data_IF_027111496788
#
_entry.id   IF_027111496788
#
_cell.length_a   1.000
_cell.length_b   1.000
_cell.length_c   1.000
_cell.angle_alpha   90.00
_cell.angle_beta   90.00
_cell.angle_gamma   90.00
#
_symmetry.space_group_name_H-M   'P 1'
#
loop_
_entity.id
_entity.type
_entity.pdbx_description
1 polymer ?
#
# COMPACT_ATOMS: atom_id res chain seq x y z
N UNK A 1 -3.45 -20.72 13.95
CA UNK A 1 -2.03 -19.67 13.74
C UNK A 1 -1.52 -19.00 14.68
N UNK A 2 -1.84 -18.61 15.62
CA UNK A 2 -1.59 -17.98 17.14
C UNK A 2 -1.73 -18.69 18.20
N UNK A 3 -2.63 -19.43 18.07
CA UNK A 3 -3.83 -19.99 18.92
C UNK A 3 -3.85 -21.32 18.39
N UNK A 4 -3.35 -22.02 17.22
CA UNK A 4 -4.22 -23.31 16.56
C UNK A 4 -5.20 -23.23 16.25
N UNK A 5 -6.28 -22.81 15.99
CA UNK A 5 -7.31 -22.65 15.65
C UNK A 5 -7.08 -22.67 13.70
N UNK A 6 -6.49 -22.20 12.88
CA UNK A 6 -6.21 -21.91 11.86
C UNK A 6 -4.71 -22.70 10.99
N UNK A 7 -4.80 -23.38 9.99
CA UNK A 7 -3.74 -23.75 9.56
C UNK A 7 -2.91 -22.73 8.21
N UNK A 8 -3.40 -21.70 8.78
CA UNK A 8 -2.59 -20.08 7.55
C UNK A 8 -3.99 -19.04 7.58
N UNK A 9 -3.37 -17.97 7.67
CA UNK A 9 -4.13 -16.45 7.47
C UNK A 9 -3.26 -15.50 6.80
N UNK A 10 -4.04 -15.14 5.63
CA UNK A 10 -3.28 -13.66 4.86
C UNK A 10 -3.32 -12.27 5.63
N UNK A 11 -2.31 -11.66 5.03
CA UNK A 11 -2.11 -10.88 5.50
C UNK A 11 -1.38 -9.71 5.08
N UNK A 12 -1.16 -8.15 5.24
CA UNK A 12 -0.28 -7.28 4.86
C UNK A 12 1.01 -6.84 5.30
N UNK A 13 2.07 -6.95 4.28
CA UNK A 13 3.42 -6.05 5.01
C UNK A 13 3.85 -5.47 4.12
N UNK A 14 4.98 -4.14 4.45
CA UNK A 14 4.99 -3.72 3.46
C UNK A 14 6.69 -4.31 2.87
N UNK A 15 7.37 -5.37 3.66
CA UNK A 15 7.87 -6.03 2.99
C UNK A 15 9.87 -5.27 3.13
N UNK A 16 9.90 -4.00 3.54
CA UNK A 16 11.13 -2.96 3.61
C UNK A 16 11.10 -3.77 5.23
N UNK A 17 12.80 -3.59 5.53
CA UNK A 17 13.19 -3.50 6.71
C UNK A 17 13.51 -5.13 7.02
N UNK A 18 13.50 -5.16 8.12
CA UNK A 18 14.09 -6.69 8.95
C UNK A 18 12.84 -7.31 8.96
N UNK A 19 12.86 -8.79 8.32
CA UNK A 19 11.61 -9.90 8.66
C UNK A 19 11.98 -9.77 10.33
N UNK A 20 12.51 -10.18 10.87
CA UNK A 20 12.49 -10.40 12.31
C UNK A 20 11.46 -9.53 13.50
N UNK A 21 11.54 -8.58 13.10
CA UNK A 21 11.13 -7.29 13.72
C UNK A 21 9.71 -7.07 12.45
N UNK A 22 9.07 -7.95 11.73
CA UNK A 22 7.96 -7.88 10.99
C UNK A 22 8.05 -6.67 10.12
N UNK A 23 8.75 -6.47 9.64
CA UNK A 23 9.16 -4.82 8.48
C UNK A 23 8.91 -3.57 9.14
N UNK A 24 9.01 -3.10 8.74
CA UNK A 24 8.98 -1.21 8.83
C UNK A 24 7.53 -1.24 9.21
N UNK A 25 6.61 -1.64 8.30
CA UNK A 25 5.15 -1.33 8.31
C UNK A 25 4.25 -2.63 8.14
N UNK A 26 3.01 -2.89 8.26
CA UNK A 26 1.70 -3.82 8.50
C UNK A 26 1.68 -4.61 9.28
N UNK A 27 0.54 -5.61 9.25
CA UNK A 27 0.20 -6.44 10.24
C UNK A 27 1.08 -7.04 10.97
N UNK A 28 2.48 -7.19 10.88
CA UNK A 28 3.15 -8.60 11.34
C UNK A 28 4.02 -7.18 12.56
N UNK A 29 4.28 -5.62 12.54
CA UNK A 29 5.14 -4.78 12.82
C UNK A 29 3.91 -4.59 14.06
N UNK A 30 2.75 -3.83 13.68
CA UNK A 30 1.73 -4.26 14.64
C UNK A 30 1.49 -4.88 15.95
N UNK A 31 1.21 -6.75 15.38
CA UNK A 31 1.73 -7.38 16.23
C UNK A 31 2.21 -7.34 17.19
N UNK A 32 3.46 -7.09 16.65
CA UNK A 32 4.99 -7.54 17.71
C UNK A 32 4.91 -6.23 18.78
N UNK A 33 3.91 -5.00 18.28
CA UNK A 33 4.03 -3.90 19.24
C UNK A 33 2.61 -3.46 19.70
N UNK A 34 2.00 -4.97 19.50
CA UNK A 34 0.96 -5.19 20.65
C UNK A 34 1.32 -6.18 21.53
N UNK A 35 2.58 -6.73 22.14
CA UNK A 35 2.66 -7.41 23.12
C UNK A 35 2.97 -9.14 22.37
N UNK A 36 3.29 -9.01 21.03
CA UNK A 36 3.89 -10.42 20.41
C UNK A 36 4.76 -10.23 19.47
N UNK A 37 6.17 -10.40 20.57
CA UNK A 37 7.45 -10.42 20.24
C UNK A 37 7.90 -11.18 19.29
N UNK A 38 7.74 -12.35 19.75
CA UNK A 38 8.20 -13.35 18.84
C UNK A 38 7.44 -13.66 17.74
N UNK A 39 6.41 -13.35 17.11
CA UNK A 39 5.15 -13.29 16.37
C UNK A 39 6.10 -14.05 15.55
N UNK A 40 7.28 -13.60 14.80
CA UNK A 40 7.90 -13.75 13.47
C UNK A 40 8.66 -15.54 13.66
N UNK A 41 9.15 -15.47 14.72
CA UNK A 41 9.41 -17.28 15.15
C UNK A 41 8.32 -18.26 15.00
N UNK A 42 7.09 -17.95 15.50
CA UNK A 42 5.80 -18.56 15.28
C UNK A 42 5.31 -18.87 14.40
N UNK A 43 5.49 -18.37 12.88
CA UNK A 43 4.71 -18.38 11.65
C UNK A 43 5.82 -18.32 11.18
N UNK A 44 5.68 -19.19 9.57
CA UNK A 44 6.07 -18.88 8.68
C UNK A 44 5.49 -17.65 7.55
N UNK A 45 6.17 -17.27 6.29
CA UNK A 45 5.59 -16.47 5.49
C UNK A 45 5.76 -17.83 3.99
N UNK A 46 4.67 -18.28 3.25
CA UNK A 46 4.58 -19.47 2.89
C UNK A 46 4.39 -19.16 1.57
N UNK A 47 3.63 -18.11 1.40
CA UNK A 47 3.83 -17.32 -0.14
C UNK A 47 3.64 -16.00 -0.49
N UNK A 48 4.16 -14.89 -1.02
CA UNK A 48 4.09 -13.22 -1.10
C UNK A 48 3.58 -13.37 -2.26
N UNK A 49 2.83 -12.26 -2.69
CA UNK A 49 2.33 -11.54 -3.97
C UNK A 49 3.56 -10.91 -4.70
N UNK A 50 3.18 -10.77 -6.07
CA UNK A 50 3.90 -9.39 -6.44
C UNK A 50 3.71 -7.91 -5.80
N UNK A 51 4.49 -7.33 -5.97
CA UNK A 51 4.63 -6.03 -5.76
C UNK A 51 2.81 -5.55 -5.81
N UNK A 52 2.64 -5.01 -5.02
CA UNK A 52 1.25 -4.19 -4.91
C UNK A 52 1.71 -2.67 -4.64
N UNK A 53 1.13 -2.20 -5.99
CA UNK A 53 1.44 -0.41 -5.50
C UNK A 53 0.55 0.35 -4.58
N UNK A 54 1.03 0.80 -3.85
CA UNK A 54 0.14 2.17 -3.17
C UNK A 54 -0.65 2.63 -3.81
N UNK A 55 -2.05 2.98 -2.88
CA UNK A 55 -3.19 3.86 -3.33
C UNK A 55 -2.32 5.06 -4.53
N UNK A 56 -3.50 5.25 -5.89
CA UNK A 56 -2.52 6.13 -6.65
C UNK A 56 -3.90 7.31 -6.11
N UNK A 57 -3.15 8.86 -6.18
CA UNK A 57 -4.11 9.78 -6.31
C UNK A 57 -4.81 9.76 -7.66
N UNK A 58 -5.89 10.43 -7.65
CA UNK A 58 -6.94 10.26 -8.87
C UNK A 58 -6.93 11.30 -9.20
N UNK A 59 -7.22 12.03 -10.19
CA UNK A 59 -7.48 13.16 -10.85
C UNK A 59 -8.88 12.81 -11.84
N UNK A 60 -10.18 13.47 -12.01
CA UNK A 60 -11.09 13.21 -12.44
C UNK A 60 -11.06 13.56 -13.89
N UNK A 61 -11.13 12.19 -14.86
CA UNK A 61 -11.02 12.39 -16.67
C UNK A 61 -11.89 13.81 -17.05
N UNK A 62 -13.12 13.99 -16.50
CA UNK A 62 -14.02 15.11 -16.83
C UNK A 62 -13.18 16.30 -16.84
N UNK A 63 -12.24 16.87 -15.95
CA UNK A 63 -12.11 18.03 -15.76
C UNK A 63 -11.46 18.74 -17.00
N UNK A 64 -10.93 19.44 -17.36
CA UNK A 64 -10.48 20.49 -18.38
C UNK A 64 -8.68 20.36 -18.16
N UNK A 65 -8.34 20.27 -19.57
CA UNK A 65 -6.90 19.58 -19.62
C UNK A 65 -6.00 20.26 -18.95
N UNK A 66 -6.35 21.87 -19.23
CA UNK A 66 -5.35 22.90 -18.12
C UNK A 66 -5.38 22.62 -16.64
N UNK A 67 -6.87 22.62 -16.25
CA UNK A 67 -6.96 22.23 -14.72
C UNK A 67 -5.95 20.89 -14.41
N UNK A 68 -6.52 19.80 -15.01
CA UNK A 68 -5.88 18.72 -14.76
C UNK A 68 -4.14 19.02 -14.10
N UNK A 69 -3.79 19.76 -15.56
CA UNK A 69 -2.52 19.91 -15.18
C UNK A 69 -1.85 20.58 -14.12
N UNK A 70 -2.67 21.70 -13.69
CA UNK A 70 -2.62 22.60 -12.91
C UNK A 70 -2.73 22.00 -11.34
N UNK A 71 -3.78 20.95 -10.97
CA UNK A 71 -4.11 20.08 -10.38
C UNK A 71 -2.57 18.95 -9.84
N UNK A 72 -2.57 18.31 -10.62
CA UNK A 72 -1.33 17.38 -10.29
C UNK A 72 0.15 18.27 -10.19
N UNK A 73 0.20 19.41 -10.64
CA UNK A 73 1.91 20.17 -10.71
C UNK A 73 1.39 20.90 -9.17
N UNK A 74 -0.33 21.50 -8.54
CA UNK A 74 -0.21 21.47 -7.00
C UNK A 74 0.23 20.57 -6.02
N UNK A 75 -0.35 19.42 -6.66
CA UNK A 75 -0.57 18.21 -5.37
C UNK A 75 1.26 17.76 -5.34
N UNK A 76 1.87 17.33 -6.23
CA UNK A 76 3.78 17.72 -6.81
C UNK A 76 4.17 18.73 -5.69
N UNK A 77 3.62 19.89 -5.99
CA UNK A 77 4.36 20.74 -5.34
C UNK A 77 4.17 20.77 -3.60
N UNK A 78 3.11 20.35 -3.58
CA UNK A 78 2.91 20.58 -2.25
C UNK A 78 3.67 19.04 -1.60
N UNK A 79 3.90 17.65 -2.27
CA UNK A 79 4.30 16.78 -1.61
C UNK A 79 6.37 17.28 -1.41
N UNK A 80 6.88 18.07 -2.47
CA UNK A 80 8.33 18.70 -2.52
C UNK A 80 8.35 20.16 -1.63
N UNK A 81 7.61 20.85 -1.59
CA UNK A 81 7.42 22.11 -0.74
C UNK A 81 7.23 22.03 0.33
N UNK A 82 5.96 21.39 0.83
CA UNK A 82 5.73 21.65 2.51
C UNK A 82 5.09 19.89 2.95
N UNK A 83 6.05 18.61 2.63
CA UNK A 83 5.90 17.47 2.87
C UNK A 83 5.11 17.75 4.11
N UNK A 84 5.55 18.09 5.02
CA UNK A 84 4.34 18.28 6.58
C UNK A 84 2.85 18.34 6.19
N UNK A 85 2.86 19.58 5.53
CA UNK A 85 0.99 19.20 5.14
C UNK A 85 0.53 18.74 4.49
N UNK A 86 1.66 18.04 3.35
CA UNK A 86 1.02 16.46 1.98
C UNK A 86 0.62 15.45 3.01
N UNK A 87 1.88 15.45 4.26
CA UNK A 87 1.18 14.27 4.70
C UNK A 87 -0.05 14.33 5.79
N UNK A 88 -0.41 15.52 5.89
CA UNK A 88 -1.63 15.89 6.79
C UNK A 88 -2.79 15.81 6.05
N UNK A 89 -2.72 16.11 4.66
CA UNK A 89 -3.21 16.37 3.64
C UNK A 89 -4.11 14.80 3.13
N UNK A 90 -2.86 13.85 2.97
CA UNK A 90 -2.63 12.48 2.42
C UNK A 90 -3.10 11.08 3.19
N UNK A 91 -2.34 11.64 4.65
CA UNK A 91 -2.68 10.53 5.65
C UNK A 91 -1.41 9.37 5.27
N UNK A 92 -0.18 9.83 4.22
CA UNK A 92 0.76 8.80 4.56
C UNK A 92 2.17 9.66 4.28
N UNK A 93 3.25 8.63 4.97
CA UNK A 93 4.64 9.78 5.19
C UNK A 93 5.31 9.85 3.74
N UNK A 94 5.04 8.34 3.07
CA UNK A 94 6.05 9.06 1.58
C UNK A 94 5.47 10.19 0.86
N UNK A 95 6.50 9.87 0.05
CA UNK A 95 6.45 10.94 -0.88
C UNK A 95 5.89 10.17 -2.11
N UNK A 96 5.41 11.28 -3.11
CA UNK A 96 4.93 10.55 -4.51
C UNK A 96 5.84 10.30 -5.66
N UNK A 97 5.27 8.99 -6.40
CA UNK A 97 5.80 8.39 -7.46
C UNK A 97 5.13 8.87 -8.66
N UNK A 98 6.26 8.96 -9.70
CA UNK A 98 5.23 8.48 -10.94
C UNK A 98 4.45 7.69 -11.02
N UNK A 99 2.96 7.68 -11.69
CA UNK A 99 2.18 6.10 -11.62
C UNK A 99 1.44 6.45 -12.91
N UNK A 100 1.25 5.53 -13.65
CA UNK A 100 0.28 5.12 -14.93
C UNK A 100 -0.56 3.88 -14.33
N UNK A 101 -1.58 3.44 -15.49
CA UNK A 101 -2.72 2.51 -15.28
C UNK A 101 -1.59 1.05 -15.14
N UNK A 102 -0.63 1.35 -16.14
CA UNK A 102 0.01 -0.34 -16.00
C UNK A 102 0.73 -0.75 -14.75
N UNK A 103 1.33 0.37 -13.90
CA UNK A 103 1.30 0.14 -12.90
C UNK A 103 0.12 -1.25 -11.76
N UNK A 104 -1.08 -0.79 -12.06
CA UNK A 104 -2.09 -1.57 -11.30
C UNK A 104 -2.63 -2.37 -12.13
N UNK A 105 -2.46 -2.97 -13.20
CA UNK A 105 -2.62 -3.80 -14.63
C UNK A 105 -3.38 -5.00 -14.19
N UNK A 106 -2.44 -5.78 -12.93
CA UNK A 106 -2.68 -6.96 -12.20
C UNK A 106 -3.76 -6.74 -11.74
N UNK A 107 -4.16 -5.72 -10.76
CA UNK A 107 -5.75 -5.54 -10.20
C UNK A 107 -6.37 -5.36 -11.07
N UNK A 108 -6.24 -4.72 -12.02
CA UNK A 108 -7.30 -4.48 -12.84
C UNK A 108 -8.04 -5.35 -13.44
N UNK A 109 -7.20 -6.48 -14.17
CA UNK A 109 -7.66 -7.42 -14.59
C UNK A 109 -8.15 -8.26 -13.86
N UNK A 110 -7.17 -8.63 -12.65
CA UNK A 110 -7.75 -10.01 -11.59
C UNK A 110 -9.49 -9.45 -11.09
N UNK A 111 -9.68 -7.64 -11.19
CA UNK A 111 -11.14 -7.24 -11.04
C UNK A 111 -12.22 -7.86 -11.99
N UNK A 112 -11.61 -7.42 -13.21
CA UNK A 112 -12.19 -7.97 -14.14
C UNK A 112 -12.53 -9.40 -14.65
N UNK A 113 -11.82 -10.01 -14.14
CA UNK A 113 -12.22 -11.54 -14.33
C UNK A 113 -13.11 -11.80 -13.19
N UNK A 114 -12.60 -11.21 -11.97
CA UNK A 114 -13.77 -11.70 -10.63
C UNK A 114 -15.29 -11.06 -11.43
N UNK A 115 -15.42 -9.87 -12.29
CA UNK A 115 -16.52 -9.13 -12.47
C UNK A 115 -17.17 -10.03 -13.53
N UNK A 116 -16.39 -10.71 -14.71
CA UNK A 116 -17.03 -11.94 -15.64
C UNK A 116 -17.19 -12.67 -15.13
N UNK A 117 -16.87 -13.34 -13.93
CA UNK A 117 -16.86 -15.25 -13.63
C UNK A 117 -18.78 -15.25 -12.66
N UNK A 118 -19.12 -13.93 -12.57
CA UNK A 118 -20.80 -13.89 -12.19
C UNK A 118 -21.76 -13.49 -12.97
#
# INVERSE_FOLDING_TARGET
>A
MLNGQFAGAVTWASMVGDYNTGYTTGAFNRLIRMDHPDLMKQIRIIWQSPLIPNGPILVSNALPADFKAKVVAAVKKLDTEDHACFIKAMGGTQHIGPGSVADFQQIIDMKRELVSAR
#
